data_IF_112678311281
#
_entry.id   IF_112678311281
#
_cell.length_a   1.000
_cell.length_b   1.000
_cell.length_c   1.000
_cell.angle_alpha   90.00
_cell.angle_beta   90.00
_cell.angle_gamma   90.00
#
_symmetry.space_group_name_H-M   'P 1'
#
loop_
_entity.id
_entity.type
_entity.pdbx_description
1 polymer ?
#
# COMPACT_ATOMS: atom_id res chain seq x y z
N UNK A 1 33.67 -39.44 3.34
CA UNK A 1 35.06 -39.15 3.22
C UNK A 1 35.47 -38.69 5.03
N UNK A 2 35.47 -39.29 5.51
CA UNK A 2 36.07 -38.90 7.03
C UNK A 2 37.62 -38.48 6.99
N UNK A 3 38.31 -37.79 7.69
CA UNK A 3 39.76 -36.94 8.16
C UNK A 3 39.42 -37.20 9.76
N UNK A 4 39.24 -37.91 10.84
CA UNK A 4 39.56 -37.96 12.26
C UNK A 4 41.51 -38.01 12.13
N UNK A 5 41.94 -37.20 13.68
CA UNK A 5 43.24 -37.18 13.63
C UNK A 5 43.49 -37.14 15.01
N UNK A 6 43.45 -38.48 15.92
CA UNK A 6 44.19 -38.39 16.87
C UNK A 6 45.81 -37.95 17.84
N UNK A 7 45.89 -37.48 18.62
CA UNK A 7 47.31 -37.36 19.00
C UNK A 7 47.68 -38.01 20.39
N UNK A 8 48.41 -38.83 20.71
CA UNK A 8 48.97 -39.78 21.31
C UNK A 8 49.82 -39.01 22.73
N UNK A 9 49.97 -39.59 23.55
CA UNK A 9 50.82 -39.45 24.67
C UNK A 9 52.47 -39.94 24.69
N UNK A 10 53.16 -39.39 25.31
CA UNK A 10 54.55 -40.04 25.74
C UNK A 10 55.32 -39.57 26.88
N UNK A 11 55.23 -40.22 27.84
CA UNK A 11 56.23 -39.63 28.92
C UNK A 11 57.17 -40.30 29.31
N UNK A 12 58.73 -39.85 29.55
CA UNK A 12 59.93 -40.72 30.50
C UNK A 12 60.55 -39.18 30.75
N UNK A 13 61.23 -39.59 31.68
CA UNK A 13 61.79 -39.50 33.03
C UNK A 13 62.66 -38.78 33.60
N UNK A 14 62.66 -38.17 34.81
CA UNK A 14 63.20 -37.31 35.82
C UNK A 14 64.67 -38.00 36.15
N UNK A 15 65.86 -36.73 36.51
CA UNK A 15 66.90 -37.34 37.35
C UNK A 15 67.16 -36.73 38.31
N UNK A 16 67.17 -37.32 39.76
CA UNK A 16 67.77 -36.78 40.87
C UNK A 16 69.23 -36.40 40.67
N UNK A 17 69.25 -35.41 41.84
CA UNK A 17 70.27 -34.97 42.22
C UNK A 17 70.31 -34.44 43.86
N UNK A 18 71.67 -35.26 44.20
CA UNK A 18 71.68 -35.86 45.79
C UNK A 18 72.27 -33.98 46.57
N UNK A 19 72.28 -33.80 47.60
CA UNK A 19 71.86 -32.74 48.40
C UNK A 19 73.85 -32.23 49.18
N UNK A 20 73.71 -30.48 49.18
CA UNK A 20 74.67 -30.14 49.90
C UNK A 20 75.08 -30.19 51.53
N UNK A 21 76.05 -30.28 52.09
CA UNK A 21 76.16 -30.64 53.27
C UNK A 21 75.69 -29.74 54.36
N UNK A 22 75.41 -30.14 55.73
CA UNK A 22 75.18 -29.36 57.08
C UNK A 22 76.56 -28.58 57.34
N UNK A 23 76.44 -27.48 57.83
CA UNK A 23 76.97 -26.92 59.12
C UNK A 23 76.39 -25.97 59.79
N UNK A 24 77.38 -25.75 61.00
CA UNK A 24 76.91 -26.55 62.22
C UNK A 24 75.87 -24.66 63.17
N UNK A 25 74.66 -25.66 64.14
CA UNK A 25 74.46 -24.24 64.76
C UNK A 25 74.68 -23.60 65.73
N UNK A 26 74.73 -21.67 65.51
CA UNK A 26 75.02 -20.65 66.21
C UNK A 26 74.06 -20.22 66.64
N UNK A 27 73.31 -20.29 67.81
CA UNK A 27 72.87 -19.59 69.15
C UNK A 27 71.26 -18.53 68.72
N UNK A 28 70.29 -18.98 69.38
CA UNK A 28 69.19 -18.53 68.75
C UNK A 28 69.02 -17.04 69.42
N UNK A 29 68.93 -15.43 69.33
CA UNK A 29 68.63 -14.51 69.80
C UNK A 29 67.14 -14.56 69.92
N UNK A 30 66.24 -13.84 70.64
CA UNK A 30 64.82 -14.03 70.58
C UNK A 30 64.33 -12.82 69.21
N UNK A 31 62.87 -13.62 69.35
CA UNK A 31 62.24 -13.21 67.70
C UNK A 31 61.84 -11.32 67.82
N UNK A 32 62.26 -10.78 66.83
CA UNK A 32 62.17 -9.44 66.44
C UNK A 32 60.69 -9.51 66.34
N UNK A 33 59.72 -8.77 66.30
CA UNK A 33 58.13 -8.80 65.85
C UNK A 33 58.41 -8.77 64.24
N UNK A 34 57.25 -9.78 63.69
CA UNK A 34 56.73 -9.70 62.54
C UNK A 34 56.64 -8.45 62.19
N UNK A 35 56.57 -7.89 60.73
CA UNK A 35 56.47 -6.29 60.05
C UNK A 35 54.58 -6.93 59.96
N UNK A 36 54.20 -5.63 60.50
CA UNK A 36 52.44 -5.49 59.97
C UNK A 36 51.93 -6.00 59.00
N UNK A 37 51.38 -6.76 58.23
CA UNK A 37 50.58 -6.54 57.15
C UNK A 37 50.12 -5.45 56.88
N UNK A 38 50.41 -4.76 55.71
CA UNK A 38 49.99 -3.51 55.23
C UNK A 38 48.63 -3.57 55.45
N UNK A 39 47.76 -2.68 56.23
CA UNK A 39 46.47 -2.68 56.20
C UNK A 39 45.96 -1.81 54.60
N UNK A 40 44.98 -2.77 54.62
CA UNK A 40 44.03 -2.40 53.19
C UNK A 40 43.76 -1.00 53.41
N UNK A 41 43.94 -0.38 52.20
CA UNK A 41 43.83 0.78 51.97
C UNK A 41 42.54 1.29 52.73
N UNK A 42 42.05 2.17 53.79
CA UNK A 42 40.81 2.80 53.76
C UNK A 42 40.10 2.83 52.95
N UNK A 43 38.92 2.38 52.62
CA UNK A 43 38.03 2.62 51.36
C UNK A 43 37.92 4.63 51.47
N UNK A 44 38.33 5.29 50.41
CA UNK A 44 38.34 6.41 50.23
C UNK A 44 36.61 6.92 50.70
N UNK A 45 36.60 8.04 51.78
CA UNK A 45 35.56 9.00 52.32
C UNK A 45 34.26 8.98 50.82
N UNK A 46 33.11 7.92 51.02
CA UNK A 46 31.79 8.12 50.22
C UNK A 46 31.35 9.21 50.90
N UNK A 47 31.14 10.10 50.05
CA UNK A 47 30.63 11.29 49.60
C UNK A 47 29.11 11.74 49.13
N UNK A 48 28.31 12.44 49.53
CA UNK A 48 26.80 12.24 49.33
C UNK A 48 27.03 13.23 47.97
N UNK A 49 26.22 12.79 46.65
CA UNK A 49 25.46 13.63 45.60
C UNK A 49 24.02 14.82 46.01
N UNK A 50 25.26 16.02 45.82
CA UNK A 50 24.31 17.11 46.40
C UNK A 50 23.63 17.83 45.68
N UNK A 51 23.68 18.01 44.68
CA UNK A 51 23.02 18.17 42.92
C UNK A 51 23.42 17.59 42.12
N UNK A 52 21.91 17.04 41.29
CA UNK A 52 22.32 16.33 39.88
C UNK A 52 21.67 17.27 39.28
N UNK A 53 22.06 17.45 38.34
CA UNK A 53 21.73 18.18 36.91
C UNK A 53 22.00 17.44 35.34
N UNK A 54 20.54 17.43 34.67
CA UNK A 54 20.77 17.07 32.85
C UNK A 54 21.25 17.97 31.83
N UNK A 55 21.92 18.12 31.60
CA UNK A 55 22.23 18.83 30.12
C UNK A 55 22.29 18.11 28.99
N UNK A 56 21.53 18.93 27.86
CA UNK A 56 21.58 18.28 26.41
C UNK A 56 20.33 17.59 25.83
N UNK A 57 19.40 18.48 26.83
CA UNK A 57 17.80 17.67 26.15
C UNK A 57 16.92 18.53 25.19
N UNK A 58 16.47 17.70 24.91
CA UNK A 58 15.64 18.68 23.40
C UNK A 58 14.19 18.47 23.86
N UNK A 59 13.80 17.12 23.68
CA UNK A 59 12.31 16.82 23.88
C UNK A 59 11.98 15.85 24.94
N UNK A 60 13.05 14.98 25.64
CA UNK A 60 13.09 14.35 26.96
C UNK A 60 12.97 15.47 28.26
N UNK A 61 12.13 15.19 29.64
CA UNK A 61 12.50 16.08 30.85
C UNK A 61 13.41 15.33 31.53
N UNK A 62 14.23 16.27 32.28
CA UNK A 62 15.43 15.93 33.51
C UNK A 62 15.26 14.84 34.34
N UNK A 63 13.68 14.53 34.91
CA UNK A 63 12.69 14.07 35.71
C UNK A 63 12.96 12.34 35.55
N UNK A 64 12.74 12.02 33.95
CA UNK A 64 12.57 11.21 32.76
C UNK A 64 13.92 10.53 32.86
N UNK A 65 15.00 10.93 32.60
CA UNK A 65 16.46 10.88 32.30
C UNK A 65 17.05 10.47 33.85
N UNK A 66 17.00 11.55 34.84
CA UNK A 66 17.07 11.00 36.09
C UNK A 66 16.48 9.55 36.72
N UNK A 67 15.18 9.07 36.20
CA UNK A 67 14.26 8.14 37.03
C UNK A 67 15.05 6.83 36.45
N UNK A 68 15.63 7.14 35.13
CA UNK A 68 16.40 5.96 34.41
C UNK A 68 17.89 5.57 34.94
N UNK A 69 18.59 6.64 34.94
CA UNK A 69 19.77 6.91 35.70
C UNK A 69 19.83 6.48 36.91
N UNK A 70 18.46 6.48 37.61
CA UNK A 70 19.28 5.18 38.70
C UNK A 70 19.61 6.39 39.92
N UNK A 71 20.04 7.19 40.23
CA UNK A 71 21.12 7.98 40.74
C UNK A 71 20.12 9.10 41.29
N UNK A 72 20.19 9.48 42.80
CA UNK A 72 19.44 10.11 43.36
C UNK A 72 20.41 11.60 44.24
N UNK A 73 19.85 12.55 44.20
CA UNK A 73 20.39 13.18 45.93
C UNK A 73 20.52 12.83 46.90
N UNK A 74 21.60 12.63 47.72
CA UNK A 74 21.49 12.22 48.70
C UNK A 74 22.65 10.76 48.78
N UNK A 75 22.47 10.03 47.41
CA UNK A 75 22.87 8.75 47.18
C UNK A 75 24.68 8.63 47.17
N UNK A 76 25.34 7.64 47.65
CA UNK A 76 27.00 7.69 47.62
C UNK A 76 27.52 8.21 45.82
N UNK A 77 28.52 9.57 45.93
CA UNK A 77 28.74 9.32 44.70
C UNK A 77 30.12 8.65 44.68
N UNK A 78 29.96 7.40 43.86
CA UNK A 78 31.38 6.47 43.39
C UNK A 78 30.99 6.82 41.52
N UNK A 79 32.46 6.17 41.33
CA UNK A 79 32.39 6.48 39.97
C UNK A 79 31.81 5.46 39.44
N UNK A 80 31.34 3.98 40.05
CA UNK A 80 31.34 2.93 39.58
C UNK A 80 29.06 3.23 39.59
N UNK A 81 28.82 3.50 40.28
CA UNK A 81 27.20 4.65 40.37
C UNK A 81 27.09 4.84 39.17
N UNK A 82 27.61 6.04 38.57
CA UNK A 82 27.86 7.03 37.41
C UNK A 82 28.43 6.09 36.14
N UNK A 83 29.41 5.33 36.29
CA UNK A 83 29.51 4.12 35.06
C UNK A 83 27.73 3.35 34.63
N UNK A 84 27.21 3.06 35.95
CA UNK A 84 26.44 2.22 36.04
C UNK A 84 25.13 2.54 35.29
N UNK A 85 24.60 4.16 36.11
CA UNK A 85 23.97 5.01 35.59
C UNK A 85 23.71 5.46 33.84
N UNK A 86 24.77 5.27 33.31
CA UNK A 86 25.32 6.00 31.78
C UNK A 86 24.99 4.74 31.71
N UNK A 87 25.32 3.46 31.71
CA UNK A 87 25.24 2.14 30.77
C UNK A 87 23.86 2.20 30.76
N UNK A 88 22.91 2.40 31.88
CA UNK A 88 21.65 2.44 31.96
C UNK A 88 21.03 2.98 30.86
N UNK A 89 21.29 4.33 30.06
CA UNK A 89 20.61 5.19 29.81
C UNK A 89 21.40 5.29 28.13
N UNK A 90 22.54 4.36 27.54
CA UNK A 90 22.99 3.99 27.04
C UNK A 90 22.01 2.67 26.61
N UNK A 91 21.93 1.91 27.22
CA UNK A 91 21.26 0.54 26.69
C UNK A 91 19.46 1.22 26.62
N UNK A 92 19.33 2.28 26.65
CA UNK A 92 18.10 2.68 26.30
C UNK A 92 17.58 2.88 24.77
N UNK A 93 19.07 3.21 24.60
CA UNK A 93 18.58 3.51 22.40
C UNK A 93 18.23 4.81 22.32
N UNK A 94 17.73 5.44 23.51
CA UNK A 94 17.33 6.85 23.39
C UNK A 94 18.49 8.36 23.15
N UNK A 95 19.48 8.07 23.65
CA UNK A 95 20.35 8.68 23.36
C UNK A 95 21.73 8.20 22.68
N UNK A 96 22.13 9.25 21.57
CA UNK A 96 23.36 8.94 21.15
C UNK A 96 24.73 9.02 21.48
N UNK A 97 24.72 9.79 23.18
CA UNK A 97 25.43 10.09 23.24
C UNK A 97 25.81 10.63 24.71
N UNK A 98 26.08 9.86 25.84
CA UNK A 98 25.73 9.82 27.57
C UNK A 98 27.12 9.88 28.14
N UNK A 99 27.26 10.83 29.00
CA UNK A 99 28.32 11.37 29.47
C UNK A 99 27.74 12.13 30.81
N UNK A 100 28.86 11.84 31.76
CA UNK A 100 28.59 12.53 33.18
C UNK A 100 29.89 13.24 33.54
N UNK A 101 30.01 14.10 34.74
CA UNK A 101 30.52 14.99 35.25
C UNK A 101 30.54 14.48 37.08
N UNK A 102 31.79 14.60 37.86
CA UNK A 102 30.90 15.23 38.90
C UNK A 102 32.18 15.74 39.94
N UNK A 103 31.85 16.98 40.31
CA UNK A 103 33.18 17.44 41.19
C UNK A 103 33.11 18.03 42.42
N UNK A 104 33.43 17.84 43.60
CA UNK A 104 33.09 18.15 44.89
C UNK A 104 32.85 19.30 45.22
N UNK A 105 31.74 20.04 45.88
CA UNK A 105 31.51 20.82 46.40
C UNK A 105 32.65 21.89 47.06
N UNK A 106 32.12 23.30 47.25
CA UNK A 106 33.16 24.34 47.38
C UNK A 106 33.31 24.09 49.57
N UNK A 107 31.81 23.53 49.72
CA UNK A 107 32.66 23.07 50.80
C UNK A 107 33.04 21.85 51.38
N UNK A 108 33.48 20.86 50.47
CA UNK A 108 33.83 19.04 50.32
C UNK A 108 32.59 18.53 51.35
N UNK A 109 31.84 19.13 51.18
CA UNK A 109 30.88 18.39 52.07
C UNK A 109 30.06 17.14 50.70
N UNK A 110 30.08 17.42 49.76
CA UNK A 110 29.60 16.43 48.42
C UNK A 110 30.13 16.87 47.56
N UNK A 111 28.91 16.05 46.22
CA UNK A 111 30.10 16.21 44.73
C UNK A 111 28.36 16.69 44.19
N UNK A 112 28.61 17.64 43.08
CA UNK A 112 27.75 18.31 42.41
C UNK A 112 27.68 17.46 41.45
N UNK A 113 26.97 17.01 40.54
CA UNK A 113 26.82 16.13 39.25
C UNK A 113 25.71 16.30 37.88
N UNK A 114 26.71 16.12 36.90
CA UNK A 114 25.61 17.03 35.79
C UNK A 114 25.94 15.41 34.74
N UNK A 115 24.91 15.26 34.31
CA UNK A 115 25.26 14.29 33.44
C UNK A 115 24.41 14.84 31.90
N UNK A 116 25.71 14.53 30.60
CA UNK A 116 25.38 15.37 29.55
C UNK A 116 24.45 14.17 28.52
N UNK A 117 23.71 14.90 27.79
CA UNK A 117 22.96 13.60 26.78
C UNK A 117 22.58 14.56 25.47
N UNK A 118 23.02 13.09 25.04
CA UNK A 118 22.30 13.77 23.26
C UNK A 118 21.59 12.92 22.85
N UNK A 119 20.08 13.15 22.60
CA UNK A 119 18.91 12.83 22.09
C UNK A 119 19.07 12.21 20.90
N UNK A 120 18.95 10.81 20.51
CA UNK A 120 18.99 10.60 19.63
C UNK A 120 17.87 10.85 18.08
N UNK A 121 18.61 11.43 17.36
CA UNK A 121 17.37 12.00 16.53
C UNK A 121 17.14 11.15 14.98
N UNK A 122 16.36 10.95 13.84
CA UNK A 122 15.23 11.75 14.33
C UNK A 122 14.25 11.21 15.04
N UNK A 123 13.39 12.00 15.89
CA UNK A 123 11.62 11.33 16.44
C UNK A 123 10.81 11.20 15.61
N UNK A 124 10.04 10.26 15.79
CA UNK A 124 9.08 9.46 14.82
C UNK A 124 7.56 9.16 15.64
N UNK A 125 6.45 10.35 15.09
CA UNK A 125 5.17 9.61 15.98
C UNK A 125 4.85 8.07 15.83
N UNK A 126 4.50 7.50 17.29
CA UNK A 126 4.23 6.50 17.34
C UNK A 126 2.77 6.15 17.01
N UNK A 127 2.38 5.02 16.00
CA UNK A 127 1.33 4.36 15.95
C UNK A 127 1.60 3.08 16.22
N UNK A 128 -0.28 2.53 16.18
CA UNK A 128 -0.37 1.03 16.75
C UNK A 128 -1.34 0.91 15.28
N UNK A 129 -1.32 0.01 15.02
CA UNK A 129 -2.24 -0.85 13.92
C UNK A 129 -2.04 -2.25 13.25
N UNK A 130 -3.41 -2.69 13.63
CA UNK A 130 -4.11 -4.11 14.14
C UNK A 130 -4.20 -4.98 15.57
N UNK A 131 -3.39 -3.88 16.50
CA UNK A 131 -3.19 -4.75 17.39
C UNK A 131 -4.56 -5.01 18.36
N UNK A 132 -4.63 -5.93 19.47
CA UNK A 132 -5.78 -6.71 19.59
C UNK A 132 -6.02 -6.11 21.23
N UNK A 133 -5.66 -4.37 20.92
CA UNK A 133 -5.96 -3.52 22.05
C UNK A 133 -6.18 -2.02 21.75
N UNK A 134 -6.80 -1.30 22.31
CA UNK A 134 -6.64 0.32 21.86
C UNK A 134 -5.70 1.29 22.16
N UNK A 135 -5.32 2.14 21.01
CA UNK A 135 -4.04 3.03 21.06
C UNK A 135 -4.46 3.53 22.57
N UNK A 136 -4.77 4.03 23.11
CA UNK A 136 -4.76 4.91 24.79
C UNK A 136 -4.90 3.27 25.62
N UNK A 137 -4.58 1.94 25.63
CA UNK A 137 -4.33 0.99 26.15
C UNK A 137 -2.77 0.78 26.02
N UNK A 138 -2.16 0.95 24.81
CA UNK A 138 -0.95 0.32 24.62
C UNK A 138 -0.09 1.59 24.84
N UNK A 139 -0.46 3.06 24.79
CA UNK A 139 0.10 4.03 25.23
C UNK A 139 0.31 4.35 26.66
N UNK A 140 -0.87 4.08 27.39
CA UNK A 140 -0.87 4.08 28.49
C UNK A 140 0.24 2.72 29.46
N UNK A 141 0.12 1.53 28.95
CA UNK A 141 1.31 0.50 28.84
C UNK A 141 2.13 0.97 28.83
N UNK A 142 3.04 1.17 27.99
CA UNK A 142 4.25 2.06 27.62
C UNK A 142 4.71 3.02 28.59
N UNK A 143 4.06 4.14 28.53
CA UNK A 143 4.01 5.01 29.71
C UNK A 143 3.90 4.30 31.44
N UNK A 144 3.59 3.35 31.55
CA UNK A 144 3.84 2.60 32.73
C UNK A 144 5.26 1.77 32.42
N UNK A 145 5.64 1.40 31.69
CA UNK A 145 6.75 0.58 32.11
C UNK A 145 7.60 1.12 31.48
N UNK A 146 8.03 2.25 30.93
CA UNK A 146 9.19 3.47 30.35
C UNK A 146 8.90 4.99 30.72
N UNK A 147 9.55 5.49 31.67
CA UNK A 147 10.03 6.72 31.72
C UNK A 147 10.25 7.85 31.05
N UNK A 148 11.27 7.11 29.91
CA UNK A 148 11.08 7.65 28.72
C UNK A 148 10.53 7.80 27.58
N UNK A 149 9.43 6.80 27.60
CA UNK A 149 8.20 6.98 26.63
C UNK A 149 7.66 8.34 26.14
N UNK A 150 7.27 8.96 25.20
CA UNK A 150 7.22 10.25 24.66
C UNK A 150 5.71 10.09 23.25
N UNK A 151 4.99 11.07 23.14
CA UNK A 151 4.11 10.76 21.84
C UNK A 151 5.37 10.46 20.52
N UNK A 152 6.25 10.77 20.41
CA UNK A 152 7.72 11.08 19.07
C UNK A 152 8.55 9.79 19.81
N UNK A 153 9.23 9.11 19.00
CA UNK A 153 10.20 7.90 19.78
C UNK A 153 11.32 7.78 18.86
N UNK A 154 12.53 7.78 18.90
CA UNK A 154 13.64 7.61 17.97
C UNK A 154 13.46 6.36 17.16
N UNK A 155 13.85 6.38 15.86
CA UNK A 155 13.44 5.16 15.05
C UNK A 155 14.68 4.21 15.26
N UNK A 156 15.69 4.09 16.02
CA UNK A 156 16.45 3.33 16.24
C UNK A 156 15.94 1.81 16.69
N UNK A 157 17.12 1.00 16.15
CA UNK A 157 16.42 -0.35 16.32
C UNK A 157 16.12 -1.02 17.91
N UNK A 158 17.33 0.19 19.13
CA UNK A 158 17.27 -0.17 20.24
C UNK A 158 16.11 -0.08 21.21
N UNK A 159 15.41 1.23 20.68
CA UNK A 159 14.25 1.26 21.32
C UNK A 159 13.55 0.77 20.69
N UNK A 160 13.05 0.74 19.30
CA UNK A 160 11.97 -0.49 18.99
C UNK A 160 12.11 -1.88 19.67
N UNK A 161 12.76 -2.51 19.82
CA UNK A 161 12.99 -3.86 20.45
C UNK A 161 12.54 -3.79 21.56
N UNK A 162 13.15 -2.66 22.61
CA UNK A 162 12.67 -2.50 23.91
C UNK A 162 11.31 -2.33 23.83
N UNK A 163 10.48 -1.11 23.18
CA UNK A 163 9.02 -1.49 22.83
C UNK A 163 8.45 -2.27 22.64
N UNK A 164 8.71 -2.74 21.47
CA UNK A 164 8.11 -4.62 21.30
C UNK A 164 8.22 -5.53 22.42
N UNK A 165 9.05 -5.61 23.24
CA UNK A 165 9.27 -6.05 24.22
C UNK A 165 8.29 -5.99 25.66
N UNK A 166 7.99 -4.48 25.63
CA UNK A 166 6.82 -3.86 26.56
C UNK A 166 5.40 -4.16 26.39
N UNK A 167 5.28 -4.33 25.10
CA UNK A 167 3.73 -4.33 24.47
C UNK A 167 4.00 -5.61 24.11
N UNK A 168 4.46 -6.90 24.28
CA UNK A 168 4.13 -8.19 23.81
C UNK A 168 3.64 -8.75 25.40
N UNK A 169 4.98 -7.96 26.04
CA UNK A 169 4.54 -8.39 28.00
C UNK A 169 3.48 -7.71 28.18
N UNK A 170 2.38 -6.73 27.98
CA UNK A 170 1.69 -5.96 28.28
C UNK A 170 0.12 -6.60 27.23
N UNK A 171 0.37 -7.45 26.13
CA UNK A 171 -0.59 -8.13 25.55
C UNK A 171 -0.67 -9.78 26.12
N UNK A 172 0.46 -10.35 26.53
CA UNK A 172 0.29 -11.67 27.41
C UNK A 172 -0.50 -11.56 28.28
N UNK A 173 0.01 -10.43 28.97
CA UNK A 173 -0.74 -10.00 30.48
C UNK A 173 -2.25 -9.80 30.55
N UNK A 174 -3.16 -9.37 29.81
CA UNK A 174 -4.53 -9.35 28.90
C UNK A 174 -4.89 -10.45 28.52
N UNK A 175 -3.94 -11.63 28.49
CA UNK A 175 -4.38 -12.52 27.23
C UNK A 175 -4.89 -12.24 26.10
N UNK A 176 -4.20 -11.57 25.21
CA UNK A 176 -4.05 -11.02 23.89
C UNK A 176 -2.72 -11.43 23.27
N UNK A 177 -2.95 -12.68 23.10
CA UNK A 177 -1.21 -13.18 22.66
C UNK A 177 -1.48 -13.04 20.86
N UNK A 178 -0.41 -11.66 20.52
CA UNK A 178 -0.39 -11.94 19.33
C UNK A 178 1.18 -10.90 19.16
N UNK A 179 1.99 -11.60 18.87
CA UNK A 179 3.61 -10.81 18.39
C UNK A 179 3.89 -9.71 17.64
N UNK A 180 4.60 -8.55 18.17
CA UNK A 180 4.63 -7.28 18.22
C UNK A 180 5.54 -6.95 17.01
N UNK A 181 5.26 -6.33 16.11
CA UNK A 181 6.45 -6.05 15.42
C UNK A 181 6.88 -4.29 14.88
N UNK A 182 7.70 -3.75 15.89
CA UNK A 182 8.11 -1.94 15.59
C UNK A 182 8.94 -1.93 14.60
N UNK A 183 8.51 -1.18 13.47
CA UNK A 183 9.53 -0.53 12.10
C UNK A 183 9.35 1.11 11.92
N UNK A 184 10.07 1.93 11.84
CA UNK A 184 9.87 3.08 11.18
C UNK A 184 9.38 2.98 9.41
N UNK A 185 8.15 3.04 9.44
CA UNK A 185 7.08 3.24 8.21
C UNK A 185 6.60 4.66 7.44
N UNK A 186 5.75 4.71 6.01
CA UNK A 186 4.89 5.87 6.07
C UNK A 186 3.73 5.28 6.57
N UNK A 187 2.70 6.29 6.87
CA UNK A 187 1.33 6.13 7.69
C UNK A 187 0.43 6.29 6.30
N UNK A 188 -0.94 6.34 7.14
CA UNK A 188 -1.49 6.30 5.48
C UNK A 188 -1.35 7.57 4.75
N UNK A 189 -0.97 8.79 5.13
CA UNK A 189 -0.88 10.18 4.62
C UNK A 189 0.55 10.09 3.96
N UNK A 190 1.18 9.09 4.29
CA UNK A 190 2.46 9.25 3.70
C UNK A 190 4.01 9.81 4.63
N UNK A 191 3.40 10.16 5.74
CA UNK A 191 4.48 10.77 6.65
C UNK A 191 5.25 9.45 7.80
N UNK A 192 6.54 9.89 7.69
CA UNK A 192 7.14 8.68 8.50
C UNK A 192 6.76 8.58 10.07
N UNK A 193 6.31 7.44 10.66
CA UNK A 193 6.23 7.20 11.92
C UNK A 193 6.61 5.95 12.33
N UNK A 194 6.96 5.88 13.89
CA UNK A 194 7.32 4.61 14.44
C UNK A 194 6.10 3.91 14.18
N UNK A 195 5.59 2.44 13.68
CA UNK A 195 4.76 2.04 13.58
C UNK A 195 4.97 0.04 14.47
N UNK A 196 3.97 0.23 15.05
CA UNK A 196 3.87 -1.02 15.88
C UNK A 196 2.54 -1.83 15.09
N UNK A 197 2.84 -3.10 15.12
CA UNK A 197 1.92 -3.97 14.29
C UNK A 197 2.06 -5.56 14.08
N UNK A 198 0.97 -6.29 14.06
CA UNK A 198 1.13 -7.48 14.75
C UNK A 198 2.30 -7.98 13.85
N UNK A 199 3.29 -8.91 14.25
CA UNK A 199 4.08 -9.31 13.42
C UNK A 199 3.71 -10.42 11.91
N UNK A 200 2.88 -10.86 12.19
CA UNK A 200 2.04 -11.94 11.05
C UNK A 200 1.79 -10.99 9.62
N UNK A 201 1.73 -11.65 8.77
CA UNK A 201 1.13 -10.81 7.75
C UNK A 201 -0.30 -10.64 7.46
N UNK A 202 -0.85 -9.69 6.88
CA UNK A 202 -2.71 -9.75 6.69
C UNK A 202 -2.80 -10.67 6.05
N UNK A 203 -4.45 -11.33 6.19
CA UNK A 203 -4.99 -12.84 6.34
C UNK A 203 -5.33 -12.26 4.51
N UNK A 204 -4.87 -13.31 4.02
CA UNK A 204 -5.83 -12.97 2.70
C UNK A 204 -7.46 -13.39 2.61
N UNK A 205 -8.61 -12.47 1.98
CA UNK A 205 -9.90 -12.12 1.84
C UNK A 205 -10.11 -13.81 1.25
N UNK A 206 -10.93 -14.80 1.76
CA UNK A 206 -11.10 -15.90 1.97
C UNK A 206 -12.77 -15.47 0.58
N UNK A 207 -13.79 -15.36 1.82
CA UNK A 207 -15.11 -14.91 0.74
C UNK A 207 -15.53 -13.28 1.45
N UNK A 208 -15.97 -12.89 0.85
CA UNK A 208 -17.31 -11.67 1.13
C UNK A 208 -18.23 -11.66 0.85
N UNK A 209 -19.26 -11.30 1.99
CA UNK A 209 -20.48 -11.43 2.46
C UNK A 209 -21.15 -10.09 2.78
N UNK A 210 -22.39 -9.58 1.92
CA UNK A 210 -23.36 -8.51 2.39
C UNK A 210 -24.46 -9.14 2.99
N UNK A 211 -24.80 -7.87 3.87
CA UNK A 211 -25.82 -7.22 4.59
C UNK A 211 -26.45 -6.52 4.60
N UNK A 212 -27.43 -6.06 4.95
CA UNK A 212 -28.49 -4.99 4.39
C UNK A 212 -28.77 -4.30 3.20
N UNK A 213 -28.28 -4.79 2.49
CA UNK A 213 -29.14 -5.19 0.63
C UNK A 213 -29.90 -5.69 0.58
N UNK A 214 -31.19 -5.04 -0.22
CA UNK A 214 -32.39 -5.42 -0.98
C UNK A 214 -32.41 -4.91 -2.09
N UNK A 215 -32.20 -3.96 -2.46
CA UNK A 215 -32.24 -3.82 -3.85
C UNK A 215 -31.24 -4.66 -5.14
N UNK A 216 -30.14 -5.35 -4.48
CA UNK A 216 -29.60 -5.88 -5.40
C UNK A 216 -29.32 -7.00 -4.33
N UNK A 217 -29.53 -8.74 -4.83
CA UNK A 217 -29.37 -9.55 -4.32
C UNK A 217 -27.76 -9.75 -4.23
N UNK A 218 -27.34 -10.60 -2.96
CA UNK A 218 -26.61 -10.68 -2.19
C UNK A 218 -25.16 -11.18 -3.24
N UNK A 219 -25.82 -12.68 -3.66
CA UNK A 219 -25.04 -13.36 -5.00
C UNK A 219 -24.76 -12.53 -6.07
N UNK A 220 -24.98 -11.18 -6.42
CA UNK A 220 -24.80 -10.36 -7.22
C UNK A 220 -23.61 -9.47 -7.22
N UNK A 221 -23.79 -9.42 -5.76
CA UNK A 221 -22.33 -8.53 -5.20
C UNK A 221 -21.48 -9.21 -4.96
N UNK A 222 -21.61 -10.36 -4.12
CA UNK A 222 -20.60 -11.48 -4.29
C UNK A 222 -20.09 -11.58 -5.64
N UNK A 223 -20.45 -11.78 -6.71
CA UNK A 223 -19.75 -12.54 -8.09
C UNK A 223 -19.02 -10.75 -8.50
N UNK A 224 -19.87 -10.00 -8.16
CA UNK A 224 -19.24 -8.41 -8.75
C UNK A 224 -17.80 -7.94 -8.31
N UNK A 225 -17.37 -8.39 -6.89
CA UNK A 225 -16.44 -8.29 -6.21
C UNK A 225 -15.32 -9.49 -6.11
N UNK A 226 -15.94 -10.34 -6.52
CA UNK A 226 -15.16 -11.59 -5.88
C UNK A 226 -14.12 -11.51 -6.97
N UNK A 227 -13.96 -11.06 -8.32
CA UNK A 227 -12.44 -11.23 -9.05
C UNK A 227 -11.67 -10.14 -8.66
N UNK A 228 -11.78 -9.30 -7.60
CA UNK A 228 -10.69 -8.20 -7.44
C UNK A 228 -10.52 -8.44 -6.04
N UNK A 229 -11.50 -9.14 -5.04
CA UNK A 229 -11.58 -9.41 -3.91
C UNK A 229 -10.59 -10.28 -3.14
N UNK A 230 -11.29 -11.25 -3.51
CA UNK A 230 -10.66 -13.11 -3.35
C UNK A 230 -9.47 -12.88 -3.63
N UNK A 231 -8.42 -13.77 -2.37
CA UNK A 231 -7.19 -13.99 -2.77
C UNK A 231 -6.10 -12.94 -2.67
N UNK A 232 -6.45 -11.35 -2.36
CA UNK A 232 -6.40 -10.39 -2.07
C UNK A 232 -5.10 -9.67 -0.60
N UNK A 233 -4.68 -9.79 0.04
CA UNK A 233 -4.42 -9.69 1.30
C UNK A 233 -5.25 -8.32 1.91
N UNK A 234 -5.97 -8.70 2.87
CA UNK A 234 -7.11 -7.93 3.69
C UNK A 234 -6.86 -6.67 4.06
N UNK A 235 -6.97 -5.49 3.94
CA UNK A 235 -6.50 -3.91 4.39
C UNK A 235 -8.05 -3.68 4.40
N UNK A 236 -8.55 -2.85 5.48
CA UNK A 236 -9.51 -2.15 5.34
C UNK A 236 -9.93 -1.20 4.32
N UNK A 237 -8.99 -0.37 4.49
CA UNK A 237 -8.88 0.97 3.26
C UNK A 237 -8.83 0.33 1.96
N UNK A 238 -8.08 -0.55 1.85
CA UNK A 238 -7.63 -0.95 0.36
C UNK A 238 -9.08 -2.09 0.07
N UNK A 239 -10.08 -2.44 0.83
CA UNK A 239 -10.69 -3.33 0.95
C UNK A 239 -12.01 -2.03 0.71
N UNK A 240 -12.24 -0.93 1.22
CA UNK A 240 -13.14 0.19 0.97
C UNK A 240 -13.02 0.55 -0.62
N UNK A 241 -11.55 0.46 -0.70
CA UNK A 241 -11.42 1.05 -2.47
C UNK A 241 -12.15 -0.08 -3.64
N UNK A 242 -11.70 -1.48 -3.14
CA UNK A 242 -12.20 -1.80 -3.70
C UNK A 242 -14.22 -2.07 -4.35
N UNK A 243 -14.76 -1.83 -3.03
CA UNK A 243 -16.25 -1.93 -2.78
C UNK A 243 -16.82 -0.38 -3.32
N UNK A 244 -15.79 0.43 -3.01
CA UNK A 244 -16.28 2.28 -4.08
C UNK A 244 -15.93 1.70 -5.55
N UNK A 245 -15.21 0.72 -6.47
CA UNK A 245 -15.33 0.78 -7.71
C UNK A 245 -15.85 -0.46 -7.92
N UNK A 246 -16.33 -1.53 -7.26
CA UNK A 246 -16.93 -2.61 -7.85
C UNK A 246 -18.49 -3.13 -7.75
N UNK A 247 -18.96 -2.32 -6.29
CA UNK A 247 -20.27 -2.20 -5.50
C UNK A 247 -20.99 -0.65 -5.75
N UNK A 248 -20.12 -0.08 -5.60
CA UNK A 248 -20.82 1.29 -5.68
C UNK A 248 -21.48 1.70 -6.59
N UNK A 249 -20.70 1.62 -8.14
CA UNK A 249 -21.40 1.91 -9.55
C UNK A 249 -22.98 0.73 -9.61
N UNK A 250 -22.95 -0.47 -9.36
CA UNK A 250 -23.89 -1.46 -9.47
C UNK A 250 -25.40 -0.33 -8.61
N UNK A 251 -25.23 -0.05 -7.65
CA UNK A 251 -25.91 0.96 -7.08
C UNK A 251 -26.52 2.46 -7.26
N UNK A 252 -25.08 2.66 -8.15
CA UNK A 252 -25.66 3.99 -8.56
C UNK A 252 -26.38 4.05 -10.28
N UNK A 253 -26.38 2.84 -10.58
CA UNK A 253 -26.88 2.27 -11.90
C UNK A 253 -28.61 2.26 -11.65
N UNK A 254 -28.92 2.01 -10.35
CA UNK A 254 -30.07 1.94 -9.79
C UNK A 254 -30.94 3.45 -9.06
N UNK A 255 -29.83 4.69 -9.02
CA UNK A 255 -30.56 5.80 -8.46
C UNK A 255 -29.89 5.54 -7.14
N UNK A 256 -29.47 4.97 -6.77
CA UNK A 256 -28.36 4.90 -5.43
C UNK A 256 -27.42 5.70 -5.15
N UNK A 257 -27.48 6.57 -5.04
CA UNK A 257 -26.22 7.57 -4.92
C UNK A 257 -25.57 7.92 -4.01
N UNK A 258 -26.59 7.62 -2.85
CA UNK A 258 -25.87 7.95 -1.49
C UNK A 258 -25.85 6.49 -0.67
N UNK A 259 -25.53 5.21 -1.63
CA UNK A 259 -25.12 4.41 -0.55
C UNK A 259 -23.46 4.19 -0.04
N UNK A 260 -23.66 3.42 1.07
CA UNK A 260 -22.70 3.33 2.27
C UNK A 260 -22.55 2.16 2.44
N UNK A 261 -21.62 1.60 2.87
CA UNK A 261 -20.56 0.69 3.63
C UNK A 261 -19.94 1.18 4.71
N UNK A 262 -20.99 1.45 6.26
CA UNK A 262 -20.50 1.96 7.31
C UNK A 262 -19.91 0.85 7.58
N UNK A 263 -19.90 -0.20 7.79
CA UNK A 263 -19.36 -1.14 8.60
C UNK A 263 -18.91 -2.23 7.74
N UNK A 264 -17.32 -2.51 8.24
CA UNK A 264 -17.00 -3.92 7.79
C UNK A 264 -16.37 -4.61 8.79
N UNK A 265 -16.64 -6.08 9.13
CA UNK A 265 -16.28 -6.78 10.12
C UNK A 265 -15.45 -8.09 9.61
N UNK A 266 -14.41 -8.54 9.75
CA UNK A 266 -14.20 -9.94 9.31
C UNK A 266 -13.68 -10.76 10.52
N UNK A 267 -13.98 -12.05 10.15
CA UNK A 267 -14.06 -13.62 10.97
C UNK A 267 -13.01 -14.23 10.08
N UNK A 268 -12.27 -15.11 10.83
CA UNK A 268 -11.84 -16.65 10.34
C UNK A 268 -12.52 -17.29 9.33
N UNK A 269 -11.91 -17.54 8.34
CA UNK A 269 -12.97 -18.91 7.68
C UNK A 269 -12.53 -20.07 7.78
N UNK A 270 -13.70 -20.81 8.09
CA UNK A 270 -13.74 -21.85 8.65
C UNK A 270 -12.62 -23.00 7.55
N UNK A 271 -13.05 -22.79 6.28
CA UNK A 271 -12.38 -23.81 5.54
C UNK A 271 -11.13 -23.59 4.76
N UNK A 272 -10.86 -22.09 4.69
CA UNK A 272 -9.41 -21.92 3.68
C UNK A 272 -8.53 -20.72 4.77
N UNK A 273 -7.51 -20.76 4.38
CA UNK A 273 -7.01 -19.62 4.69
C UNK A 273 -7.09 -18.53 4.82
N UNK A 274 -7.99 -17.41 5.71
CA UNK A 274 -7.83 -15.96 5.38
C UNK A 274 -9.05 -15.30 6.17
N UNK A 275 -9.71 -14.43 5.43
CA UNK A 275 -10.84 -14.38 6.72
C UNK A 275 -12.16 -14.19 5.61
N UNK A 276 -13.14 -14.03 6.12
CA UNK A 276 -14.19 -13.65 5.65
C UNK A 276 -14.67 -11.97 6.16
N UNK A 277 -15.04 -11.43 5.05
CA UNK A 277 -15.45 -10.12 4.90
C UNK A 277 -16.66 -10.01 5.06
N UNK A 278 -17.40 -9.23 5.71
CA UNK A 278 -18.96 -9.12 5.79
C UNK A 278 -19.03 -7.80 6.07
N UNK A 279 -19.36 -7.22 4.96
CA UNK A 279 -19.97 -5.96 4.90
C UNK A 279 -21.33 -5.14 5.18
N UNK A 280 -21.46 -4.17 5.62
CA UNK A 280 -22.93 -3.66 5.77
C UNK A 280 -23.56 -2.63 4.69
N UNK A 281 -24.54 -3.02 4.01
CA UNK A 281 -24.66 -1.62 3.00
C UNK A 281 -25.73 -1.29 3.21
N UNK A 282 -26.09 0.20 3.28
CA UNK A 282 -26.85 1.18 3.46
C UNK A 282 -27.14 2.08 1.93
N UNK A 283 -28.25 1.09 1.37
CA UNK A 283 -28.49 1.61 0.20
C UNK A 283 -29.06 3.25 -0.15
N UNK A 284 -29.04 4.33 1.18
CA UNK A 284 -29.68 5.49 0.51
C UNK A 284 -31.13 5.90 0.29
N UNK A 285 -31.43 6.63 -0.04
CA UNK A 285 -32.71 6.98 -0.89
C UNK A 285 -32.31 6.95 -2.23
N UNK A 286 -33.25 6.69 -3.37
CA UNK A 286 -33.36 6.96 -4.51
C UNK A 286 -33.81 7.90 -5.32
N UNK A 287 -32.63 8.61 -6.05
CA UNK A 287 -32.89 9.64 -6.80
C UNK A 287 -33.62 9.79 -8.18
N UNK A 288 -33.77 10.33 -8.61
CA UNK A 288 -34.24 10.65 -9.72
C UNK A 288 -33.63 11.74 -11.09
N UNK A 289 -34.14 11.01 -12.22
CA UNK A 289 -32.94 12.09 -13.44
C UNK A 289 -33.76 13.40 -13.24
N UNK A 290 -32.80 14.68 -12.84
CA UNK A 290 -33.36 15.10 -13.11
C UNK A 290 -33.67 16.42 -14.76
N UNK A 291 -32.52 15.50 -15.14
CA UNK A 291 -32.48 15.66 -17.12
C UNK A 291 -31.10 15.47 -17.21
N UNK A 292 -31.08 15.14 -18.50
CA UNK A 292 -29.66 15.66 -19.04
C UNK A 292 -29.03 16.26 -20.19
N UNK A 293 -28.49 17.19 -19.71
CA UNK A 293 -28.28 18.13 -20.85
C UNK A 293 -26.37 18.08 -21.95
N UNK A 294 -26.24 18.40 -22.93
CA UNK A 294 -25.20 17.99 -23.85
C UNK A 294 -24.26 19.50 -23.85
N UNK A 295 -23.47 19.45 -23.71
CA UNK A 295 -22.83 20.70 -24.17
C UNK A 295 -21.45 19.99 -25.26
N UNK A 296 -21.00 20.69 -25.55
CA UNK A 296 -19.65 21.32 -26.67
C UNK A 296 -19.41 20.47 -27.86
N UNK A 297 -20.77 19.54 -28.29
CA UNK A 297 -21.04 19.10 -29.92
C UNK A 297 -22.11 20.11 -30.47
N UNK A 298 -22.23 19.70 -32.11
CA UNK A 298 -23.23 20.54 -32.41
C UNK A 298 -24.68 19.72 -32.45
N UNK A 299 -24.99 19.00 -31.70
CA UNK A 299 -26.12 17.85 -31.17
C UNK A 299 -26.41 18.14 -29.40
N UNK A 300 -27.71 18.50 -30.19
CA UNK A 300 -28.18 19.56 -29.21
C UNK A 300 -28.92 18.64 -28.24
N UNK A 301 -29.43 19.01 -27.15
CA UNK A 301 -29.69 18.36 -26.40
C UNK A 301 -31.03 17.48 -26.44
N UNK A 302 -32.01 18.16 -27.50
CA UNK A 302 -33.41 17.29 -27.79
C UNK A 302 -32.95 15.85 -28.47
N UNK A 303 -31.62 15.81 -29.63
CA UNK A 303 -31.30 15.04 -30.11
C UNK A 303 -30.65 13.75 -29.11
N UNK A 304 -30.03 14.04 -27.91
CA UNK A 304 -30.00 13.13 -26.99
C UNK A 304 -31.43 12.44 -25.93
N UNK A 305 -31.99 13.55 -25.67
CA UNK A 305 -33.17 12.79 -25.14
C UNK A 305 -34.71 12.38 -25.96
N UNK A 306 -34.21 12.72 -27.14
CA UNK A 306 -34.93 11.19 -28.75
C UNK A 306 -34.07 9.44 -28.56
N UNK A 307 -32.36 9.63 -28.39
CA UNK A 307 -32.14 8.64 -28.78
C UNK A 307 -32.16 7.48 -27.92
N UNK A 308 -32.71 7.94 -26.46
CA UNK A 308 -32.95 7.05 -25.50
C UNK A 308 -34.39 7.21 -24.73
N UNK A 309 -35.19 7.93 -25.05
CA UNK A 309 -36.88 7.88 -24.11
C UNK A 309 -36.93 8.24 -22.89
N UNK A 310 -35.86 8.53 -21.97
CA UNK A 310 -35.57 9.07 -20.82
C UNK A 310 -36.72 10.50 -20.76
N UNK A 311 -37.42 10.30 -19.73
CA UNK A 311 -38.28 11.43 -19.45
C UNK A 311 -37.82 12.13 -17.99
N UNK A 312 -37.54 13.34 -17.87
CA UNK A 312 -37.28 14.06 -16.56
C UNK A 312 -38.30 13.41 -15.25
N UNK A 313 -37.65 12.57 -14.13
CA UNK A 313 -38.26 12.35 -12.99
C UNK A 313 -38.56 10.55 -13.29
N UNK A 314 -37.79 10.17 -14.34
CA UNK A 314 -37.36 8.56 -14.40
C UNK A 314 -36.47 8.49 -13.06
N UNK A 315 -36.51 6.90 -12.67
CA UNK A 315 -35.55 6.42 -12.17
C UNK A 315 -34.42 6.10 -12.69
N UNK A 316 -33.32 7.04 -12.06
CA UNK A 316 -31.74 6.97 -12.88
C UNK A 316 -31.03 5.84 -13.27
N UNK A 317 -31.25 5.63 -14.23
CA UNK A 317 -30.53 4.13 -14.96
C UNK A 317 -29.09 4.32 -15.37
N UNK A 318 -28.05 4.05 -15.06
CA UNK A 318 -26.86 4.43 -15.48
C UNK A 318 -26.25 4.09 -16.81
N UNK A 319 -26.72 2.58 -17.07
CA UNK A 319 -26.71 1.83 -18.23
C UNK A 319 -27.28 2.06 -19.40
N UNK A 320 -28.33 2.83 -19.39
CA UNK A 320 -29.28 3.39 -20.33
C UNK A 320 -28.61 4.88 -20.98
N UNK A 321 -28.34 5.68 -19.94
CA UNK A 321 -27.69 7.03 -19.96
C UNK A 321 -26.26 6.76 -20.91
N UNK A 322 -25.38 5.60 -20.52
CA UNK A 322 -23.90 5.12 -20.89
C UNK A 322 -24.63 4.65 -22.79
N UNK A 323 -25.83 3.58 -22.69
CA UNK A 323 -25.77 3.80 -24.03
C UNK A 323 -26.32 4.92 -24.78
N UNK A 324 -26.40 5.52 -24.40
CA UNK A 324 -26.89 7.29 -25.19
C UNK A 324 -25.85 7.84 -25.79
N UNK A 325 -24.99 7.84 -24.79
CA UNK A 325 -23.53 8.30 -25.17
C UNK A 325 -22.69 7.69 -26.07
N UNK A 326 -22.31 6.44 -26.37
CA UNK A 326 -22.30 5.46 -27.17
C UNK A 326 -23.00 6.12 -28.26
N UNK A 327 -24.19 5.91 -28.09
CA UNK A 327 -24.85 6.38 -29.81
C UNK A 327 -24.85 7.96 -30.34
N UNK A 328 -24.76 8.48 -29.61
CA UNK A 328 -23.89 10.20 -29.73
C UNK A 328 -22.40 10.23 -30.27
N UNK A 329 -21.79 9.82 -29.57
CA UNK A 329 -20.24 8.76 -29.89
C UNK A 329 -20.02 8.46 -31.04
N UNK A 330 -20.42 6.91 -31.55
CA UNK A 330 -20.82 6.86 -32.93
C UNK A 330 -21.44 7.56 -34.03
N UNK A 331 -22.30 8.49 -33.69
CA UNK A 331 -22.88 9.86 -34.45
C UNK A 331 -21.68 10.67 -34.98
N UNK A 332 -21.44 11.05 -33.85
CA UNK A 332 -19.89 12.20 -34.47
C UNK A 332 -18.63 11.21 -34.92
N UNK A 333 -18.51 10.15 -34.78
CA UNK A 333 -17.25 9.33 -35.71
C UNK A 333 -18.05 8.93 -37.02
N UNK A 334 -19.19 9.01 -37.23
CA UNK A 334 -19.57 9.20 -38.77
C UNK A 334 -19.51 10.20 -39.32
N UNK A 335 -19.67 11.58 -38.32
CA UNK A 335 -19.45 12.73 -39.31
C UNK A 335 -18.14 12.88 -39.05
N UNK A 336 -16.98 12.17 -39.02
CA UNK A 336 -15.83 12.65 -39.16
C UNK A 336 -15.07 12.99 -38.14
N UNK A 337 -15.58 13.01 -36.81
CA UNK A 337 -14.79 13.20 -35.21
C UNK A 337 -14.06 12.32 -34.79
N UNK A 338 -13.45 11.82 -35.18
CA UNK A 338 -12.78 10.34 -34.82
C UNK A 338 -11.80 10.30 -33.68
N UNK A 339 -11.60 11.27 -33.26
CA UNK A 339 -11.13 11.04 -31.55
C UNK A 339 -11.96 12.21 -30.85
N UNK A 340 -13.24 12.11 -30.80
CA UNK A 340 -14.02 12.73 -30.12
C UNK A 340 -14.14 12.16 -28.85
N UNK A 341 -14.01 12.65 -27.20
CA UNK A 341 -14.36 12.34 -26.25
C UNK A 341 -15.53 12.72 -25.53
N UNK A 342 -15.55 12.69 -24.42
CA UNK A 342 -16.93 12.77 -23.77
C UNK A 342 -16.55 12.69 -22.31
N UNK A 343 -17.50 13.69 -21.42
CA UNK A 343 -17.03 13.31 -20.05
C UNK A 343 -18.35 13.35 -19.58
N UNK A 344 -18.46 12.54 -18.48
CA UNK A 344 -20.03 12.66 -17.79
C UNK A 344 -19.34 14.01 -16.35
N UNK A 345 -20.74 14.65 -16.27
CA UNK A 345 -20.26 15.81 -15.18
C UNK A 345 -22.12 15.42 -14.13
N UNK A 346 -22.05 14.93 -13.13
CA UNK A 346 -23.03 15.05 -12.23
C UNK A 346 -23.12 16.39 -11.14
N UNK A 347 -24.06 16.69 -10.94
CA UNK A 347 -24.82 17.62 -9.95
C UNK A 347 -25.82 16.86 -9.03
N UNK A 348 -25.72 16.54 -8.26
CA UNK A 348 -26.93 15.44 -7.12
C UNK A 348 -27.39 17.09 -6.43
N UNK A 349 -28.74 17.21 -6.65
CA UNK A 349 -29.80 17.73 -5.57
C UNK A 349 -30.14 16.83 -4.58
N UNK A 350 -29.87 17.40 -3.00
CA UNK A 350 -29.86 16.35 -1.71
C UNK A 350 -31.31 16.43 -1.62
N UNK A 351 -31.79 17.99 -1.88
CA UNK A 351 -33.39 18.64 -1.09
C UNK A 351 -34.09 17.95 -2.53
N UNK A 352 -34.22 18.15 -3.86
CA UNK A 352 -34.97 17.60 -4.34
C UNK A 352 -34.79 16.06 -4.97
N UNK A 353 -33.50 15.07 -3.97
CA UNK A 353 -33.13 13.93 -3.91
C UNK A 353 -33.32 13.56 -5.97
N UNK A 354 -32.73 14.87 -6.56
CA UNK A 354 -32.32 14.36 -8.19
C UNK A 354 -30.77 14.45 -8.67
N UNK A 355 -30.86 13.90 -9.66
CA UNK A 355 -29.18 14.05 -10.43
C UNK A 355 -29.47 14.64 -11.80
N UNK A 356 -28.91 15.74 -12.01
CA UNK A 356 -28.54 16.53 -13.40
C UNK A 356 -27.56 15.76 -13.93
N UNK A 357 -27.44 15.22 -14.99
CA UNK A 357 -26.60 15.11 -15.79
C UNK A 357 -25.94 16.21 -17.04
N UNK A 358 -24.92 16.42 -16.87
CA UNK A 358 -24.13 16.92 -18.40
C UNK A 358 -23.09 16.06 -18.75
N UNK A 359 -23.43 15.67 -20.31
CA UNK A 359 -22.22 15.12 -20.86
C UNK A 359 -21.84 16.39 -21.98
N UNK A 360 -19.93 16.01 -21.36
CA UNK A 360 -19.66 17.30 -22.10
C UNK A 360 -18.67 16.79 -23.21
N UNK A 361 -19.19 17.02 -24.36
CA UNK A 361 -18.38 16.65 -25.46
C UNK A 361 -17.39 17.59 -26.01
N UNK A 362 -16.30 16.79 -26.40
CA UNK A 362 -15.22 17.61 -27.07
C UNK A 362 -15.15 16.63 -28.38
N UNK A 363 -15.44 17.49 -29.55
CA UNK A 363 -15.57 16.60 -30.91
C UNK A 363 -14.17 16.30 -31.42
N UNK A 364 -13.21 17.50 -30.96
CA UNK A 364 -11.73 17.78 -31.41
C UNK A 364 -12.36 17.65 -33.33
N UNK A 365 -11.10 17.59 -33.99
CA UNK A 365 -10.99 17.80 -35.11
C UNK A 365 -12.04 17.61 -36.06
N UNK A 366 -12.67 17.82 -37.12
CA UNK A 366 -12.90 16.98 -37.96
C UNK A 366 -12.19 16.22 -38.96
N UNK A 367 -11.89 14.61 -39.83
CA UNK A 367 -11.37 14.24 -40.01
C UNK A 367 -12.09 13.92 -42.06
N UNK A 368 -11.64 14.24 -43.23
CA UNK A 368 -12.04 13.84 -44.53
C UNK A 368 -11.41 13.28 -44.73
N UNK A 369 -12.09 12.39 -45.39
CA UNK A 369 -11.66 11.02 -46.58
C UNK A 369 -10.16 11.60 -47.33
N UNK A 370 -9.19 10.55 -47.22
CA UNK A 370 -8.45 11.19 -47.66
C UNK A 370 -8.45 10.12 -49.45
N UNK A 371 -7.66 8.97 -49.60
CA UNK A 371 -7.64 7.83 -50.77
C UNK A 371 -8.08 6.63 -50.20
N UNK A 372 -8.43 6.11 -51.16
CA UNK A 372 -9.23 4.05 -51.24
C UNK A 372 -7.72 3.24 -51.83
N UNK A 373 -7.31 2.65 -51.05
CA UNK A 373 -6.28 1.69 -51.28
C UNK A 373 -7.16 0.36 -51.42
N UNK A 374 -7.32 -0.66 -52.23
CA UNK A 374 -7.95 -1.75 -52.58
C UNK A 374 -6.66 -2.81 -52.75
N UNK A 375 -6.79 -3.97 -52.26
CA UNK A 375 -5.31 -5.13 -51.87
C UNK A 375 -6.05 -6.13 -52.52
N UNK A 376 -5.87 -7.00 -52.44
CA UNK A 376 -5.82 -9.06 -52.91
C UNK A 376 -7.22 -9.17 -54.14
N UNK A 377 -7.40 -8.19 -55.33
CA UNK A 377 -8.33 -8.46 -56.06
C UNK A 377 -7.45 -8.87 -57.89
N UNK A 378 -8.30 -8.99 -58.32
CA UNK A 378 -7.79 -8.95 -60.09
C UNK A 378 -7.75 -7.80 -60.65
N UNK A 379 -7.27 -7.51 -61.65
CA UNK A 379 -7.20 -6.50 -62.63
C UNK A 379 -8.66 -5.93 -63.03
N UNK A 380 -9.66 -7.26 -63.31
CA UNK A 380 -10.71 -7.05 -63.95
C UNK A 380 -11.81 -6.70 -62.71
N UNK A 381 -11.86 -7.21 -61.77
CA UNK A 381 -12.89 -6.71 -60.31
C UNK A 381 -12.42 -5.63 -59.73
N UNK A 382 -11.28 -5.40 -59.21
CA UNK A 382 -10.69 -3.95 -58.65
C UNK A 382 -11.71 -3.28 -59.09
N UNK A 383 -11.23 -2.72 -60.72
CA UNK A 383 -12.08 -1.38 -60.94
C UNK A 383 -13.35 -1.25 -60.69
N UNK A 384 -13.88 -2.77 -60.84
CA UNK A 384 -15.86 -2.96 -60.37
C UNK A 384 -15.93 -2.61 -59.38
N UNK A 385 -15.42 -2.71 -58.22
CA UNK A 385 -15.32 -2.82 -56.74
C UNK A 385 -15.14 -1.05 -55.95
N UNK A 386 -13.91 -0.87 -57.05
CA UNK A 386 -13.66 0.94 -57.01
C UNK A 386 -15.01 1.51 -57.00
N UNK A 387 -15.52 1.33 -58.43
CA UNK A 387 -17.18 1.69 -58.84
C UNK A 387 -18.12 2.24 -58.05
N UNK A 388 -17.98 1.08 -57.09
CA UNK A 388 -19.20 0.95 -56.12
C UNK A 388 -18.93 1.55 -54.84
N UNK A 389 -17.34 1.86 -54.93
CA UNK A 389 -17.27 3.08 -53.82
C UNK A 389 -17.52 4.44 -53.62
N UNK A 390 -18.62 5.08 -53.11
CA UNK A 390 -19.41 6.50 -53.09
C UNK A 390 -18.71 8.03 -52.23
N UNK A 391 -17.95 7.42 -51.08
CA UNK A 391 -16.92 8.11 -50.43
C UNK A 391 -16.00 9.01 -51.24
N UNK A 392 -16.22 10.28 -51.49
CA UNK A 392 -15.23 11.29 -52.26
C UNK A 392 -14.03 11.72 -51.56
N UNK A 393 -12.79 11.59 -51.77
CA UNK A 393 -11.70 12.81 -51.46
C UNK A 393 -12.31 13.78 -50.81
N UNK A 394 -12.01 14.21 -49.46
CA UNK A 394 -12.60 15.36 -48.96
C UNK A 394 -13.68 15.75 -48.53
N UNK A 395 -14.43 14.84 -48.89
CA UNK A 395 -15.63 14.77 -47.72
C UNK A 395 -15.64 13.83 -46.27
N UNK A 396 -16.42 14.68 -45.58
CA UNK A 396 -16.13 13.90 -43.83
C UNK A 396 -16.39 12.98 -43.67
N UNK A 397 -15.52 12.08 -43.08
CA UNK A 397 -15.22 10.65 -43.11
C UNK A 397 -16.54 10.15 -42.59
N UNK A 398 -16.72 8.56 -42.97
CA UNK A 398 -17.89 7.97 -41.76
C UNK A 398 -17.15 6.81 -41.23
N UNK A 399 -16.80 6.97 -40.21
CA UNK A 399 -15.84 5.25 -39.84
C UNK A 399 -16.10 4.26 -39.84
N UNK A 400 -17.89 4.08 -40.24
CA UNK A 400 -18.42 2.84 -39.72
C UNK A 400 -18.86 2.58 -41.52
N UNK A 401 -18.71 3.55 -42.55
CA UNK A 401 -18.59 3.49 -44.18
C UNK A 401 -18.36 1.99 -44.91
N UNK A 402 -16.15 2.03 -44.40
CA UNK A 402 -15.28 1.30 -45.07
C UNK A 402 -16.20 -0.49 -44.64
N UNK A 403 -16.89 -0.85 -43.81
CA UNK A 403 -16.95 -2.41 -42.83
C UNK A 403 -18.53 -2.46 -43.66
N UNK A 404 -19.61 -1.27 -43.31
CA UNK A 404 -20.55 -1.08 -44.00
C UNK A 404 -20.62 -1.76 -45.28
N UNK A 405 -19.23 -0.92 -46.72
CA UNK A 405 -19.38 -0.86 -47.82
C UNK A 405 -19.18 -2.62 -48.43
N UNK A 406 -18.08 -3.39 -47.66
CA UNK A 406 -17.62 -4.56 -47.53
C UNK A 406 -19.16 -5.78 -47.18
N UNK A 407 -19.91 -5.47 -45.96
CA UNK A 407 -20.63 -6.29 -46.00
C UNK A 407 -21.62 -6.13 -47.10
N UNK A 408 -22.20 -4.90 -47.58
CA UNK A 408 -23.04 -4.64 -48.78
C UNK A 408 -22.27 -5.51 -49.96
N UNK A 409 -20.96 -5.43 -50.53
CA UNK A 409 -20.26 -6.12 -51.49
C UNK A 409 -20.52 -7.66 -51.33
N UNK A 410 -20.37 -8.07 -50.06
CA UNK A 410 -20.79 -9.22 -49.88
C UNK A 410 -22.31 -9.99 -49.92
N UNK A 411 -23.08 -9.04 -49.71
CA UNK A 411 -24.54 -9.20 -49.57
C UNK A 411 -24.94 -9.20 -51.12
N UNK A 412 -24.91 -8.38 -51.81
CA UNK A 412 -25.07 -7.96 -53.35
C UNK A 412 -24.92 -9.12 -54.36
N UNK A 413 -23.65 -9.92 -53.97
CA UNK A 413 -23.02 -11.38 -54.74
C UNK A 413 -22.34 -10.81 -55.55
N UNK A 414 -21.73 -9.57 -55.57
CA UNK A 414 -21.23 -9.06 -57.24
C UNK A 414 -19.93 -9.46 -57.62
N UNK A 415 -19.37 -10.75 -56.58
CA UNK A 415 -18.26 -11.61 -56.67
C UNK A 415 -18.64 -13.15 -56.73
N UNK A 416 -18.51 -13.76 -57.36
CA UNK A 416 -18.51 -15.35 -57.04
C UNK A 416 -17.01 -15.77 -56.16
N UNK A 417 -17.26 -16.29 -55.31
CA UNK A 417 -16.01 -16.63 -54.37
C UNK A 417 -15.81 -15.48 -53.54
N UNK A 418 -15.93 -14.32 -53.25
CA UNK A 418 -15.31 -13.26 -52.07
C UNK A 418 -14.69 -13.92 -50.94
N UNK A 419 -14.01 -14.06 -50.45
CA UNK A 419 -13.12 -14.69 -49.44
C UNK A 419 -13.39 -13.70 -48.42
N UNK A 420 -12.42 -14.17 -47.15
CA UNK A 420 -12.49 -12.95 -46.47
C UNK A 420 -12.41 -11.54 -46.51
N UNK A 421 -12.91 -10.36 -46.10
CA UNK A 421 -12.45 -9.15 -46.22
C UNK A 421 -12.42 -8.47 -45.39
N UNK A 422 -11.57 -7.00 -45.18
CA UNK A 422 -11.32 -6.53 -44.13
C UNK A 422 -10.90 -5.10 -44.35
N UNK A 423 -11.51 -4.53 -43.51
CA UNK A 423 -10.94 -2.58 -43.64
C UNK A 423 -9.82 -2.85 -42.70
N UNK A 424 -8.93 -1.42 -43.18
CA UNK A 424 -8.27 -1.12 -42.61
C UNK A 424 -7.60 1.13 -42.60
N UNK A 425 -7.87 1.20 -41.47
CA UNK A 425 -7.66 2.75 -40.74
C UNK A 425 -6.59 3.51 -40.78
N UNK A 426 -6.12 4.29 -41.79
CA UNK A 426 -4.83 4.78 -41.50
C UNK A 426 -5.12 6.43 -41.22
N UNK A 427 -5.32 7.15 -39.95
CA UNK A 427 -5.36 8.25 -39.47
C UNK A 427 -4.66 8.94 -39.71
N UNK A 428 -4.29 10.10 -40.51
CA UNK A 428 -3.31 11.41 -40.82
C UNK A 428 -3.55 12.39 -39.86
N UNK A 429 -3.05 13.02 -38.83
CA UNK A 429 -3.74 14.22 -37.72
C UNK A 429 -3.20 15.29 -38.17
N UNK A 430 -1.94 15.48 -39.11
CA UNK A 430 -1.29 16.23 -39.43
C UNK A 430 -2.02 17.21 -40.93
N UNK A 431 -2.51 16.01 -41.77
CA UNK A 431 -3.34 16.37 -42.73
C UNK A 431 -4.92 16.44 -42.46
N UNK A 432 -5.45 15.70 -41.35
CA UNK A 432 -6.67 15.58 -40.55
C UNK A 432 -7.81 14.81 -42.22
N UNK A 433 -7.00 13.66 -42.63
CA UNK A 433 -7.15 13.05 -43.24
C UNK A 433 -7.55 11.20 -42.88
N UNK A 434 -8.42 10.39 -43.31
CA UNK A 434 -8.13 9.15 -43.24
C UNK A 434 -8.31 8.21 -44.68
N UNK A 435 -7.50 7.68 -44.78
CA UNK A 435 -7.56 6.80 -46.00
C UNK A 435 -7.67 5.45 -45.69
N UNK A 436 -8.42 4.88 -46.31
CA UNK A 436 -9.21 3.42 -46.26
C UNK A 436 -8.21 2.33 -47.16
N UNK A 437 -7.71 1.03 -46.58
CA UNK A 437 -7.60 0.50 -47.19
C UNK A 437 -8.22 -0.95 -46.55
N UNK A 438 -8.87 -1.31 -48.26
CA UNK A 438 -9.80 -2.48 -48.32
C UNK A 438 -8.92 -4.54 -48.53
N UNK A 439 -8.92 -4.71 -47.94
CA UNK A 439 -8.13 -6.18 -48.27
C UNK A 439 -9.70 -7.11 -48.85
N UNK A 440 -9.28 -8.26 -50.01
CA UNK A 440 -10.02 -9.14 -49.84
C UNK A 440 -9.05 -10.71 -49.84
N UNK A 441 -9.77 -11.34 -49.38
CA UNK A 441 -8.72 -12.84 -49.76
C UNK A 441 -9.93 -13.51 -50.84
N UNK A 442 -8.77 -13.37 -52.03
CA UNK A 442 -9.76 -14.59 -53.13
C UNK A 442 -9.97 -15.39 -52.63
N UNK A 443 -10.74 -16.69 -52.48
CA UNK A 443 -10.32 -17.93 -52.22
C UNK A 443 -9.74 -18.83 -53.82
N UNK A 444 -8.78 -19.71 -53.19
CA UNK A 444 -7.79 -20.23 -54.39
C UNK A 444 -9.52 -21.00 -55.20
N UNK A 445 -9.15 -21.07 -56.75
CA UNK A 445 -10.52 -21.87 -57.02
C UNK A 445 -10.40 -23.23 -57.07
N UNK A 446 -11.47 -23.97 -56.53
CA UNK A 446 -11.67 -25.10 -56.61
C UNK A 446 -11.28 -26.00 -57.58
N UNK A 447 -9.96 -26.75 -56.95
CA UNK A 447 -9.02 -27.68 -58.04
C UNK A 447 -9.98 -28.78 -59.06
N UNK A 448 -10.01 -28.42 -60.29
CA UNK A 448 -10.31 -29.17 -61.18
C UNK A 448 -10.25 -30.80 -60.78
N UNK A 449 -11.42 -31.05 -59.99
CA UNK A 449 -11.63 -32.34 -60.30
C UNK A 449 -11.45 -33.03 -61.68
N UNK A 450 -10.20 -33.55 -61.81
CA UNK A 450 -9.67 -34.62 -62.83
C UNK A 450 -10.68 -35.64 -62.69
N UNK A 451 -11.89 -35.94 -63.80
CA UNK A 451 -12.45 -37.10 -63.76
C UNK A 451 -11.26 -38.32 -64.13
N UNK A 452 -11.32 -38.94 -63.23
CA UNK A 452 -10.51 -40.63 -63.61
C UNK A 452 -11.51 -41.03 -64.68
N UNK A 453 -10.69 -41.88 -65.70
CA UNK A 453 -11.31 -42.31 -66.71
C UNK A 453 -11.48 -43.92 -66.13
N UNK A 454 -12.79 -44.00 -66.72
CA UNK A 454 -13.45 -45.51 -66.38
C UNK A 454 -12.33 -46.30 -67.12
N UNK A 455 -12.44 -47.36 -66.07
CA UNK A 455 -11.64 -48.23 -66.99
C UNK A 455 -12.41 -49.63 -66.50
#
# INVERSE_FOLDING_TARGET
>A
MAILLLLLALTLPGHAAAPPPKKPAATKPAPKPAPAKPAKPAAPPSYPVLSLKVEGLQNLTEQQVLAVAGIKVGDTATKEAFEAARDRLVSTGAFEQVGYKYTPTKDKKGYAAVIYVTEAQPVFPVRFEDLPATAEELTAALREADPLFSPSIPGTRQVLDRYVAILDAYLEKTNRKEPVNGSVAADESGKLVVLFRPKRQPPSVAEVHFVGNKVIPGAVLQKAIAGVAIGTLYKEPNFRRLLDYSIRPLYEARGYVRVEFPKIETAPAEDVKGVVVKVTVEEGPIYKLAGVVVEGAPVDSRTFAKIQGFKPGDVFQLNAVEEGREQVMRSLRRAGYMTAKSEWRRNIDEAARTVALTLALDPGPQFLFGKLEIQGLDIETEPAIRKLWTLKPGQPFNADYPDYFLQRVREDGVLDNLGATKSQLRVDEASRTVDVTLFFQGEKPAGIRRRAPRR
#
